data_IF_098734959603
#
_entry.id   IF_098734959603
#
_cell.length_a   1.000
_cell.length_b   1.000
_cell.length_c   1.000
_cell.angle_alpha   90.00
_cell.angle_beta   90.00
_cell.angle_gamma   90.00
#
_symmetry.space_group_name_H-M   'P 1'
#
loop_
_entity.id
_entity.type
_entity.pdbx_description
1 polymer ?
#
# COMPACT_ATOMS: atom_id res chain seq x y z
N UNK A 1 -16.15 -42.55 -12.19
CA UNK A 1 -17.46 -41.53 -11.35
C UNK A 1 -16.42 -41.79 -10.05
N UNK A 2 -16.60 -40.31 -9.12
CA UNK A 2 -16.16 -39.63 -10.04
C UNK A 2 -15.60 -38.89 -8.03
N UNK A 3 -14.67 -37.81 -8.57
CA UNK A 3 -14.14 -36.96 -7.49
C UNK A 3 -14.81 -36.74 -7.18
N UNK A 4 -14.47 -36.40 -5.58
CA UNK A 4 -14.79 -34.81 -4.44
C UNK A 4 -15.08 -35.70 -3.10
N UNK A 5 -13.32 -35.78 -2.61
CA UNK A 5 -13.38 -35.55 -0.71
C UNK A 5 -13.07 -34.38 -0.65
N UNK A 6 -14.76 -33.40 -0.89
CA UNK A 6 -14.76 -32.33 -0.20
C UNK A 6 -14.68 -32.26 1.09
N UNK A 7 -13.42 -32.17 1.81
CA UNK A 7 -13.46 -32.75 3.54
C UNK A 7 -14.31 -31.65 3.90
N UNK A 8 -15.44 -31.86 4.75
CA UNK A 8 -15.99 -31.31 6.09
C UNK A 8 -15.26 -30.78 7.03
N UNK A 9 -14.62 -29.29 6.63
CA UNK A 9 -14.09 -28.29 7.44
C UNK A 9 -14.69 -27.62 8.26
N UNK A 10 -16.20 -27.85 7.50
CA UNK A 10 -17.10 -26.50 7.81
C UNK A 10 -17.39 -26.77 9.62
N UNK A 11 -17.75 -27.57 10.06
CA UNK A 11 -18.69 -27.92 11.29
C UNK A 11 -18.15 -27.68 12.50
N UNK A 12 -16.60 -27.21 12.87
CA UNK A 12 -16.24 -27.10 14.07
C UNK A 12 -16.04 -25.26 14.03
N UNK A 13 -15.72 -24.56 13.62
CA UNK A 13 -16.23 -23.41 13.28
C UNK A 13 -17.14 -22.73 14.09
N UNK A 14 -16.62 -21.71 14.94
CA UNK A 14 -17.39 -20.86 15.41
C UNK A 14 -18.00 -19.37 14.82
N UNK A 15 -18.86 -19.07 14.66
CA UNK A 15 -19.52 -18.09 13.76
C UNK A 15 -18.26 -16.70 13.58
N UNK A 16 -17.86 -16.97 14.75
CA UNK A 16 -16.77 -15.50 14.67
C UNK A 16 -15.31 -15.75 14.36
N UNK A 17 -15.52 -16.72 13.69
CA UNK A 17 -14.24 -17.17 13.12
C UNK A 17 -14.35 -17.42 11.60
N UNK A 18 -15.05 -16.90 10.87
CA UNK A 18 -14.93 -16.40 9.57
C UNK A 18 -13.95 -16.14 8.83
N UNK A 19 -13.43 -17.26 8.18
CA UNK A 19 -11.78 -17.15 7.76
C UNK A 19 -12.58 -16.84 6.16
N UNK A 20 -13.84 -16.87 5.42
CA UNK A 20 -13.56 -16.66 3.73
C UNK A 20 -13.79 -15.40 3.46
N UNK A 21 -13.96 -14.33 4.66
CA UNK A 21 -13.97 -13.10 3.93
C UNK A 21 -13.26 -12.50 4.52
N UNK A 22 -11.72 -13.06 4.69
CA UNK A 22 -10.67 -12.41 5.16
C UNK A 22 -9.90 -12.21 3.13
N UNK A 23 -9.18 -11.13 2.85
CA UNK A 23 -8.42 -10.93 2.15
C UNK A 23 -6.87 -11.86 2.59
N UNK A 24 -6.78 -12.78 1.58
CA UNK A 24 -5.40 -13.52 1.95
C UNK A 24 -4.39 -12.05 1.32
N UNK A 25 -3.17 -11.97 2.32
CA UNK A 25 -1.97 -11.09 2.21
C UNK A 25 -1.02 -11.90 2.37
N UNK A 26 -0.04 -12.17 1.39
CA UNK A 26 1.13 -12.85 0.72
C UNK A 26 1.85 -11.70 2.22
N UNK A 27 2.23 -12.66 3.28
CA UNK A 27 3.72 -12.03 3.85
C UNK A 27 5.10 -13.06 3.47
N UNK A 28 6.12 -12.32 3.61
CA UNK A 28 7.45 -13.05 2.69
C UNK A 28 8.84 -11.43 2.86
N UNK A 29 9.86 -11.96 3.29
CA UNK A 29 10.99 -11.60 3.40
C UNK A 29 11.54 -10.44 2.79
N UNK A 30 11.23 -11.12 1.06
CA UNK A 30 10.53 -10.01 -0.40
C UNK A 30 10.25 -9.52 -0.73
N UNK A 31 9.46 -8.45 -0.22
CA UNK A 31 8.74 -7.01 0.05
C UNK A 31 10.10 -6.11 -0.34
N UNK A 32 10.16 -6.05 -1.98
CA UNK A 32 10.20 -4.29 -1.95
C UNK A 32 9.27 -3.49 -1.41
N UNK A 33 9.66 -2.75 -0.28
CA UNK A 33 8.70 -1.65 0.14
C UNK A 33 7.33 -1.31 -0.36
N UNK A 34 6.44 -1.09 -0.37
CA UNK A 34 5.19 -1.19 -0.75
C UNK A 34 5.32 0.30 -1.96
N UNK A 35 6.23 1.57 -1.85
CA UNK A 35 6.69 2.50 -2.38
C UNK A 35 8.01 2.59 -2.40
N UNK A 36 8.88 3.23 -3.24
CA UNK A 36 9.80 3.06 -4.00
C UNK A 36 10.90 4.30 -2.34
N UNK A 37 11.22 5.42 -3.07
CA UNK A 37 11.62 6.06 -1.98
C UNK A 37 10.12 6.87 -1.48
N UNK A 38 10.38 6.23 -0.10
CA UNK A 38 9.37 7.60 0.38
C UNK A 38 9.80 8.85 0.96
N UNK A 39 8.87 9.54 0.72
CA UNK A 39 9.86 10.77 1.53
C UNK A 39 8.42 11.42 2.72
N UNK A 40 9.10 11.67 3.17
CA UNK A 40 7.91 11.99 4.65
C UNK A 40 8.17 13.79 4.50
N UNK A 41 6.56 14.36 4.04
CA UNK A 41 6.59 15.98 3.90
C UNK A 41 6.08 15.86 5.74
N UNK A 42 7.03 17.43 6.59
CA UNK A 42 5.87 17.49 7.38
C UNK A 42 4.92 18.28 7.48
N UNK A 43 4.30 18.25 8.90
CA UNK A 43 2.76 19.02 8.53
C UNK A 43 3.00 20.05 7.80
N UNK A 44 3.06 21.48 7.91
CA UNK A 44 3.34 22.60 7.10
C UNK A 44 3.30 22.65 6.11
N UNK A 45 3.80 21.54 5.56
CA UNK A 45 4.54 20.94 3.85
C UNK A 45 3.05 20.37 3.54
N UNK A 46 2.50 19.71 4.25
CA UNK A 46 0.91 18.76 3.34
C UNK A 46 0.22 19.72 3.87
N UNK A 47 0.04 20.74 4.33
CA UNK A 47 -0.94 21.57 4.65
C UNK A 47 -1.01 22.63 3.22
N UNK A 48 0.14 23.08 2.54
CA UNK A 48 0.12 24.15 1.90
C UNK A 48 0.00 22.87 0.52
N UNK A 49 0.62 21.86 0.26
CA UNK A 49 0.61 21.02 -0.86
C UNK A 49 0.12 19.89 -0.57
N UNK A 50 -1.21 19.98 -1.47
CA UNK A 50 -2.62 18.49 -1.14
C UNK A 50 -2.65 17.52 -1.89
N UNK A 51 -1.43 17.78 -3.54
CA UNK A 51 -0.89 16.37 -3.79
C UNK A 51 0.66 16.10 -4.17
N UNK A 52 0.95 15.07 -4.26
CA UNK A 52 2.48 14.76 -4.63
C UNK A 52 2.85 15.74 -6.03
N UNK A 53 1.59 15.43 -7.41
CA UNK A 53 2.40 16.40 -8.21
C UNK A 53 2.67 18.04 -8.32
N UNK A 54 1.79 18.81 -6.83
CA UNK A 54 2.21 20.22 -6.89
C UNK A 54 3.56 19.94 -6.11
N UNK A 55 3.99 19.58 -5.24
CA UNK A 55 5.39 18.85 -4.58
C UNK A 55 6.71 18.72 -6.04
N UNK A 56 6.43 18.37 -6.82
CA UNK A 56 7.12 17.61 -7.84
C UNK A 56 7.44 19.10 -8.60
N UNK A 57 6.21 19.59 -9.42
CA UNK A 57 6.13 20.89 -9.99
C UNK A 57 6.66 22.32 -8.87
N UNK A 58 6.55 22.33 -8.08
CA UNK A 58 7.51 23.31 -6.81
C UNK A 58 8.70 23.03 -6.60
N UNK A 59 9.53 21.95 -6.54
CA UNK A 59 10.97 21.24 -6.23
C UNK A 59 11.37 21.75 -7.70
N UNK A 60 10.76 21.11 -9.23
CA UNK A 60 11.32 21.63 -10.09
C UNK A 60 11.55 22.84 -11.09
N UNK A 61 10.75 23.57 -10.70
CA UNK A 61 10.74 24.77 -10.55
C UNK A 61 11.86 25.73 -9.35
N UNK A 62 12.04 25.09 -8.43
CA UNK A 62 13.60 25.33 -7.08
C UNK A 62 14.58 24.78 -8.20
N UNK A 63 14.73 23.93 -8.92
CA UNK A 63 16.37 23.08 -9.31
C UNK A 63 16.08 24.04 -10.77
N UNK A 64 15.29 24.18 -11.27
CA UNK A 64 15.61 25.20 -12.18
C UNK A 64 16.02 26.83 -12.59
N UNK A 65 15.24 27.47 -10.93
CA UNK A 65 15.76 28.50 -10.68
C UNK A 65 17.26 28.48 -10.09
N UNK A 66 17.34 27.89 -9.96
CA UNK A 66 19.38 27.14 -9.20
C UNK A 66 20.07 26.61 -10.06
N UNK A 67 19.82 26.11 -11.35
CA UNK A 67 20.71 25.81 -12.38
C UNK A 67 20.93 26.91 -13.67
N UNK A 68 20.04 28.03 -13.39
CA UNK A 68 19.25 29.12 -14.50
C UNK A 68 20.64 30.45 -13.79
N UNK A 69 21.10 30.24 -12.23
CA UNK A 69 22.06 31.21 -11.93
C UNK A 69 23.92 30.49 -11.81
#
# INVERSE_FOLDING_TARGET
MNNNKQKDLEDDLLPEYDLQSLKVRRFGSERKSFAGKIVRLDDDVAEVFPDAEAVNQALRSLIKARHDN
#
